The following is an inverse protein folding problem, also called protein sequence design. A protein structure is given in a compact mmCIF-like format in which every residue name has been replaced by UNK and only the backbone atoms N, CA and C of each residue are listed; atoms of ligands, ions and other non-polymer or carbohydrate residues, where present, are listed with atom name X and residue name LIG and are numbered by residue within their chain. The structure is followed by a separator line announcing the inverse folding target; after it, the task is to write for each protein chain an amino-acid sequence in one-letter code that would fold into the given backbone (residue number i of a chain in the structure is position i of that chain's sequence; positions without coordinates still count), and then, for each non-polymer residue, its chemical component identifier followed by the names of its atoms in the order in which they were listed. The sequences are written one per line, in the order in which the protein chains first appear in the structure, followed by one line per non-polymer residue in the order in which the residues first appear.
data_IF_036381469934
#
_entry.id   IF_036381469934
#
_cell.length_a   1.000
_cell.length_b   1.000
_cell.length_c   1.000
_cell.angle_alpha   90.00
_cell.angle_beta   90.00
_cell.angle_gamma   90.00
#
_symmetry.space_group_name_H-M   'P 1'
#
loop_
_entity.id
_entity.type
_entity.pdbx_description
1 polymer ?
#
# COMPACT_ATOMS: atom_id res chain seq x y z
N UNK A 1 32.60 53.79 37.89
CA UNK A 1 32.12 52.45 37.28
C UNK A 1 31.00 52.35 37.41
N UNK A 2 30.85 51.89 35.99
CA UNK A 2 29.42 51.67 35.45
C UNK A 2 29.08 50.16 35.23
N UNK A 3 28.11 49.97 36.03
CA UNK A 3 27.33 48.92 36.22
C UNK A 3 26.68 48.64 35.04
N UNK A 4 27.36 48.01 33.84
CA UNK A 4 26.10 47.13 32.63
C UNK A 4 25.46 45.86 33.08
N UNK A 5 24.13 46.04 33.03
CA UNK A 5 23.01 45.00 33.46
C UNK A 5 22.66 44.56 32.53
N UNK A 6 22.78 43.43 31.95
CA UNK A 6 22.82 42.95 30.88
C UNK A 6 21.48 41.85 31.02
N UNK A 7 20.55 42.30 30.35
CA UNK A 7 19.32 41.39 30.08
C UNK A 7 19.07 40.61 29.41
N UNK A 8 18.96 39.34 29.63
CA UNK A 8 19.11 38.21 28.95
C UNK A 8 17.88 38.02 28.23
N UNK A 9 17.27 38.07 26.96
CA UNK A 9 15.60 38.01 26.53
C UNK A 9 16.15 36.41 26.58
N UNK A 10 14.91 35.36 27.65
CA UNK A 10 15.11 34.25 26.68
C UNK A 10 13.58 34.43 26.01
N UNK A 11 13.89 33.81 24.66
CA UNK A 11 12.81 33.51 23.79
C UNK A 11 12.80 32.15 24.02
N UNK A 12 11.16 32.43 24.52
CA UNK A 12 10.58 31.06 24.76
C UNK A 12 9.98 30.52 23.83
N UNK A 13 10.71 29.52 22.84
CA UNK A 13 9.97 28.83 21.56
C UNK A 13 9.10 28.06 22.52
N UNK A 14 7.53 28.30 22.13
CA UNK A 14 6.11 27.85 22.25
C UNK A 14 6.38 26.44 20.90
N UNK A 15 6.69 25.70 21.05
CA UNK A 15 6.66 24.75 20.19
C UNK A 15 4.97 24.33 20.16
N UNK A 16 3.89 25.18 19.63
CA UNK A 16 2.74 24.69 19.11
C UNK A 16 2.45 23.06 19.21
N UNK A 17 2.56 22.18 19.41
CA UNK A 17 2.45 20.75 18.76
C UNK A 17 1.08 21.15 18.18
N UNK A 18 0.65 21.39 17.05
CA UNK A 18 -0.66 21.40 16.45
C UNK A 18 -0.75 20.02 16.45
N UNK A 19 -2.12 19.54 16.57
CA UNK A 19 -2.19 17.98 16.44
C UNK A 19 -2.91 17.73 14.87
N UNK A 20 -2.69 17.00 14.38
CA UNK A 20 -2.79 16.70 12.55
C UNK A 20 -4.45 16.80 12.77
N UNK A 21 -5.20 17.56 11.98
CA UNK A 21 -6.51 17.22 11.91
C UNK A 21 -7.11 16.45 11.09
N UNK A 22 -7.62 15.08 12.05
CA UNK A 22 -8.27 14.10 11.53
C UNK A 22 -9.67 14.18 10.84
N UNK A 23 -10.15 14.11 9.48
CA UNK A 23 -11.85 14.19 9.56
C UNK A 23 -12.17 12.94 8.86
N UNK A 24 -13.13 12.27 9.02
CA UNK A 24 -14.12 11.03 8.64
C UNK A 24 -14.72 11.23 7.63
N UNK A 25 -14.95 10.93 6.33
CA UNK A 25 -16.17 11.27 5.40
C UNK A 25 -16.69 9.73 4.75
N UNK A 26 -17.89 9.32 4.29
CA UNK A 26 -18.27 8.52 3.24
C UNK A 26 -18.31 8.58 1.88
N UNK A 27 -17.35 7.64 1.60
CA UNK A 27 -17.08 8.14 0.38
C UNK A 27 -18.19 7.22 -0.57
N UNK A 28 -18.70 5.83 -0.11
CA UNK A 28 -19.62 4.91 -0.56
C UNK A 28 -20.31 4.43 -0.53
N UNK A 29 -21.65 4.18 -0.64
CA UNK A 29 -22.08 2.81 -0.14
C UNK A 29 -22.25 1.71 -1.03
N UNK A 30 -21.69 0.56 -0.60
CA UNK A 30 -22.01 -0.66 -1.66
C UNK A 30 -22.43 -1.84 -0.80
N UNK A 31 -22.89 -2.60 -1.39
CA UNK A 31 -23.74 -4.05 -1.17
C UNK A 31 -24.57 -3.86 0.62
N UNK A 32 -24.79 -2.41 0.93
CA UNK A 32 -25.70 -2.38 2.14
C UNK A 32 -24.17 -1.47 3.18
N UNK A 33 -23.41 -1.25 2.78
CA UNK A 33 -22.50 -1.35 3.78
C UNK A 33 -21.80 0.16 3.46
N UNK A 34 -22.02 0.88 4.68
CA UNK A 34 -21.19 2.58 4.33
C UNK A 34 -19.29 2.02 4.23
N UNK A 35 -18.78 2.57 3.15
CA UNK A 35 -17.48 2.47 3.23
C UNK A 35 -16.88 4.52 3.56
N UNK A 36 -15.95 4.14 4.45
CA UNK A 36 -15.75 5.29 5.11
C UNK A 36 -14.07 5.55 5.05
N UNK A 37 -13.85 7.04 4.89
CA UNK A 37 -12.48 7.29 4.89
C UNK A 37 -12.06 8.14 5.49
N UNK A 38 -10.75 8.32 6.60
CA UNK A 38 -10.12 9.53 7.34
C UNK A 38 -8.99 9.84 6.74
N UNK A 39 -8.99 11.39 6.19
CA UNK A 39 -8.48 12.25 5.77
C UNK A 39 -7.87 12.99 7.13
N UNK A 40 -6.29 13.44 7.02
CA UNK A 40 -5.21 13.74 7.73
C UNK A 40 -4.77 15.43 6.66
N UNK A 41 -4.99 15.89 7.29
CA UNK A 41 -4.42 17.61 6.86
C UNK A 41 -3.17 17.63 7.05
N UNK A 42 -2.50 18.21 6.35
CA UNK A 42 -1.52 19.15 6.62
C UNK A 42 -1.72 20.39 7.17
N UNK A 43 -0.38 21.19 7.66
CA UNK A 43 -1.08 22.32 8.78
C UNK A 43 -1.46 23.46 7.90
N UNK A 44 -0.48 23.50 6.76
CA UNK A 44 -0.77 23.86 5.79
C UNK A 44 -1.35 24.14 4.87
N UNK A 45 -2.91 25.04 5.22
CA UNK A 45 -3.88 24.99 3.78
C UNK A 45 -4.36 25.94 2.72
N UNK A 46 -3.24 27.02 2.63
CA UNK A 46 -3.04 27.25 1.64
C UNK A 46 -2.61 27.01 0.54
N UNK A 47 -1.89 26.12 0.14
CA UNK A 47 -1.47 25.53 -1.21
C UNK A 47 -1.93 24.04 -1.32
N UNK A 48 -2.11 23.15 -2.59
CA UNK A 48 -2.32 22.25 -2.53
C UNK A 48 -1.13 21.15 -1.88
N UNK A 49 -1.42 20.34 -1.82
CA UNK A 49 -0.76 19.23 -1.41
C UNK A 49 -0.68 17.70 -2.19
N UNK A 50 0.39 16.89 -2.70
CA UNK A 50 0.45 15.61 -3.02
C UNK A 50 -0.62 14.60 -1.79
N UNK A 51 -1.24 13.66 -2.41
CA UNK A 51 -2.10 12.82 -1.38
C UNK A 51 -1.26 11.42 -1.64
N UNK A 52 -1.63 10.73 -0.26
CA UNK A 52 -1.26 9.15 -0.37
C UNK A 52 -2.63 9.07 0.09
N UNK A 53 -3.38 7.58 -0.54
CA UNK A 53 -4.62 6.78 -0.58
C UNK A 53 -3.98 6.01 0.46
N UNK A 54 -4.06 5.50 1.32
CA UNK A 54 -3.80 4.04 2.33
C UNK A 54 -4.90 2.99 2.43
N UNK A 55 -4.71 1.64 2.09
CA UNK A 55 -5.43 0.59 2.05
C UNK A 55 -4.82 -0.34 3.39
N UNK A 56 -5.06 -0.75 4.62
CA UNK A 56 -5.20 -1.36 5.58
C UNK A 56 -4.90 -3.02 5.25
N UNK A 57 -4.24 -3.69 5.90
CA UNK A 57 -3.79 -5.52 5.94
C UNK A 57 -4.70 -5.99 6.49
N UNK A 58 -4.57 -7.44 6.31
CA UNK A 58 -5.52 -8.04 6.99
C UNK A 58 -6.22 -9.30 6.03
N UNK A 59 -5.43 -9.88 5.13
CA UNK A 59 -5.85 -10.84 4.61
C UNK A 59 -7.10 -10.52 3.73
N UNK A 60 -7.77 -9.56 3.38
CA UNK A 60 -9.25 -9.32 2.88
C UNK A 60 -10.01 -10.10 3.91
N UNK A 61 -9.81 -10.20 5.23
CA UNK A 61 -10.54 -10.52 6.22
C UNK A 61 -10.61 -10.09 7.61
N UNK A 62 -9.86 -9.40 7.59
CA UNK A 62 -10.03 -8.51 9.25
C UNK A 62 -9.74 -7.16 8.48
N UNK A 63 -9.34 -6.33 9.54
CA UNK A 63 -8.77 -5.00 9.86
C UNK A 63 -9.33 -3.57 9.72
N UNK A 64 -9.14 -2.69 10.49
CA UNK A 64 -9.77 -1.55 10.00
C UNK A 64 -8.89 -0.17 9.60
N UNK A 65 -9.46 0.79 8.67
CA UNK A 65 -8.64 1.97 8.44
C UNK A 65 -7.84 2.82 9.84
N UNK A 66 -8.96 2.73 10.68
CA UNK A 66 -8.45 3.67 12.14
C UNK A 66 -7.75 2.41 13.06
N UNK A 67 -6.38 2.22 12.59
CA UNK A 67 -5.85 1.16 13.63
C UNK A 67 -4.99 1.50 14.17
N UNK A 68 -4.38 1.98 15.62
CA UNK A 68 -3.86 3.06 15.95
C UNK A 68 -2.23 2.83 14.83
N UNK A 69 -1.39 2.19 14.11
CA UNK A 69 -0.68 2.52 13.34
C UNK A 69 -0.49 2.59 12.11
N UNK A 70 -2.09 3.11 11.57
CA UNK A 70 -2.05 3.33 10.07
C UNK A 70 -2.19 4.65 10.87
N UNK A 71 -3.10 5.36 12.06
CA UNK A 71 -3.47 6.46 11.73
C UNK A 71 -1.59 7.33 12.50
N UNK A 72 -0.89 6.65 13.32
CA UNK A 72 0.69 7.30 13.60
C UNK A 72 1.39 7.33 12.18
N UNK A 73 1.45 6.74 11.36
CA UNK A 73 1.89 6.59 9.99
C UNK A 73 1.51 7.57 9.11
N UNK A 74 0.01 8.10 9.06
CA UNK A 74 -0.80 8.65 8.47
C UNK A 74 -0.71 10.37 8.60
N UNK A 75 -0.06 10.08 10.06
CA UNK A 75 -0.05 11.46 11.13
C UNK A 75 1.30 11.75 10.19
N UNK A 76 1.92 11.21 10.45
CA UNK A 76 3.75 11.33 10.49
C UNK A 76 3.89 12.00 8.97
N UNK A 77 3.05 11.14 8.02
CA UNK A 77 2.84 11.68 6.66
C UNK A 77 2.56 12.90 6.16
N UNK A 78 1.09 13.68 6.82
CA UNK A 78 0.77 14.56 7.35
C UNK A 78 1.60 15.78 7.57
N UNK A 79 2.20 15.22 8.69
CA UNK A 79 3.79 16.54 9.39
C UNK A 79 4.25 16.83 8.12
N UNK A 80 4.63 15.62 7.50
CA UNK A 80 5.53 16.00 6.16
C UNK A 80 5.16 16.73 5.04
N UNK A 81 3.97 17.27 5.22
CA UNK A 81 3.14 18.04 3.90
C UNK A 81 2.30 16.97 2.75
N UNK A 82 1.73 15.97 3.21
CA UNK A 82 1.39 15.28 2.45
C UNK A 82 -0.22 14.77 2.76
N UNK A 83 -1.17 15.04 2.37
CA UNK A 83 -2.19 14.30 2.94
C UNK A 83 -2.80 13.07 2.89
N UNK A 84 -3.08 12.50 4.05
CA UNK A 84 -2.53 10.97 4.33
C UNK A 84 -4.10 11.01 4.25
N UNK A 85 -4.93 9.60 3.32
CA UNK A 85 -6.33 9.20 3.31
C UNK A 85 -6.02 7.58 3.68
N UNK A 86 -6.60 7.00 4.66
CA UNK A 86 -7.40 5.42 5.02
C UNK A 86 -8.58 5.52 4.89
N UNK A 87 -8.60 4.41 3.80
CA UNK A 87 -10.11 3.82 3.54
C UNK A 87 -10.23 2.40 4.14
N UNK A 88 -11.60 2.41 4.05
CA UNK A 88 -12.48 1.04 4.30
C UNK A 88 -12.36 0.16 2.66
N UNK A 89 -12.48 -0.57 2.97
CA UNK A 89 -12.90 -1.84 1.73
C UNK A 89 -13.69 -2.86 2.07
N UNK A 90 -14.48 -3.26 1.39
CA UNK A 90 -14.96 -4.56 1.49
C UNK A 90 -14.23 -5.83 1.91
N UNK A 91 -14.38 -6.58 2.95
CA UNK A 91 -13.93 -7.81 3.21
C UNK A 91 -14.27 -8.63 2.96
N UNK A 92 -14.07 -9.26 1.23
CA UNK A 92 -14.35 -10.41 0.46
C UNK A 92 -14.51 -11.66 1.15
N UNK A 93 -13.55 -11.99 2.47
CA UNK A 93 -12.81 -13.40 2.76
C UNK A 93 -13.67 -13.37 4.05
N UNK A 94 -14.24 -12.17 4.67
CA UNK A 94 -14.94 -11.97 5.69
C UNK A 94 -15.97 -13.03 6.19
N UNK A 95 -16.03 -13.86 7.14
CA UNK A 95 -17.18 -14.94 7.16
C UNK A 95 -17.27 -15.69 6.58
N UNK A 96 -15.83 -16.22 5.40
CA UNK A 96 -15.90 -17.06 4.33
C UNK A 96 -15.29 -18.49 4.90
N UNK A 97 -15.94 -19.78 4.77
CA UNK A 97 -15.06 -21.10 4.75
C UNK A 97 -15.11 -21.20 3.58
N UNK A 98 -13.63 -21.68 3.21
CA UNK A 98 -12.44 -21.99 2.48
C UNK A 98 -12.77 -23.54 2.46
N UNK A 99 -12.91 -24.37 1.59
CA UNK A 99 -13.00 -26.06 1.59
C UNK A 99 -11.69 -26.50 1.02
N UNK A 100 -11.19 -25.61 -0.16
CA UNK A 100 -10.01 -26.40 -0.53
C UNK A 100 -9.38 -25.00 -1.38
N UNK A 101 -8.60 -25.20 -2.02
CA UNK A 101 -7.79 -24.20 -2.54
C UNK A 101 -8.05 -23.31 -3.73
N UNK A 102 -9.23 -24.24 -4.60
CA UNK A 102 -9.62 -23.58 -6.20
C UNK A 102 -11.18 -23.07 -5.42
N UNK A 103 -11.60 -22.68 -4.69
CA UNK A 103 -12.43 -22.06 -3.78
C UNK A 103 -11.62 -20.79 -3.41
N UNK A 104 -10.66 -21.00 -2.56
CA UNK A 104 -9.50 -20.00 -2.05
C UNK A 104 -9.23 -19.00 -2.82
N UNK A 105 -9.16 -19.62 -4.40
CA UNK A 105 -8.49 -18.76 -5.63
C UNK A 105 -9.55 -17.75 -5.86
N UNK A 106 -10.95 -18.49 -6.33
CA UNK A 106 -11.95 -17.28 -6.56
C UNK A 106 -12.37 -16.42 -5.49
N UNK A 107 -12.42 -16.97 -4.42
CA UNK A 107 -12.54 -15.73 -3.72
C UNK A 107 -11.55 -14.83 -2.93
N UNK A 108 -10.29 -15.19 -3.16
CA UNK A 108 -9.49 -13.98 -3.35
C UNK A 108 -9.60 -13.32 -4.67
N UNK A 109 -10.09 -13.72 -5.80
CA UNK A 109 -10.13 -13.23 -6.74
C UNK A 109 -11.58 -11.98 -6.55
N UNK A 110 -12.19 -12.52 -6.49
CA UNK A 110 -13.61 -11.56 -5.89
C UNK A 110 -13.05 -10.37 -4.88
N UNK A 111 -12.63 -11.01 -3.61
CA UNK A 111 -12.13 -9.99 -2.32
C UNK A 111 -11.02 -8.65 -3.32
N UNK A 112 -9.96 -9.20 -4.04
CA UNK A 112 -8.83 -8.49 -4.55
C UNK A 112 -9.97 -7.30 -5.88
N UNK A 113 -10.73 -7.65 -6.31
CA UNK A 113 -11.82 -6.94 -7.22
C UNK A 113 -12.81 -6.24 -6.72
N UNK A 114 -13.02 -6.56 -5.66
CA UNK A 114 -14.19 -5.46 -4.62
C UNK A 114 -13.26 -4.45 -4.16
N UNK A 115 -11.90 -4.94 -3.52
CA UNK A 115 -10.89 -3.98 -2.22
C UNK A 115 -10.63 -2.69 -3.54
N UNK A 116 -10.13 -3.17 -5.25
CA UNK A 116 -10.26 -2.59 -6.16
C UNK A 116 -10.94 -1.69 -6.17
N UNK A 117 -12.66 -1.08 -6.11
CA UNK A 117 -13.39 -0.75 -7.00
C UNK A 117 -13.84 -0.07 -5.75
N UNK A 118 -13.42 -0.42 -4.12
CA UNK A 118 -13.38 0.24 -3.26
C UNK A 118 -12.33 1.41 -3.08
N UNK A 119 -11.34 1.29 -3.23
CA UNK A 119 -10.06 1.85 -3.78
C UNK A 119 -9.99 2.82 -4.83
N UNK A 120 -10.51 2.48 -5.97
CA UNK A 120 -11.04 3.13 -7.17
C UNK A 120 -11.92 4.39 -6.82
N UNK A 121 -13.13 3.89 -6.11
CA UNK A 121 -13.89 5.03 -5.24
C UNK A 121 -13.82 5.86 -4.54
N UNK A 122 -13.02 5.39 -3.78
CA UNK A 122 -11.86 6.29 -2.99
C UNK A 122 -11.56 7.83 -3.44
N UNK A 123 -10.44 7.30 -4.37
CA UNK A 123 -9.97 7.66 -4.89
C UNK A 123 -10.65 8.97 -5.96
N UNK A 124 -11.51 8.46 -6.14
CA UNK A 124 -12.46 9.51 -7.12
C UNK A 124 -13.24 10.34 -6.24
N UNK A 125 -13.69 10.01 -4.87
CA UNK A 125 -13.91 11.03 -3.81
C UNK A 125 -13.17 11.96 -3.50
N UNK A 126 -11.45 11.24 -3.33
CA UNK A 126 -10.57 12.48 -3.32
C UNK A 126 -10.15 13.25 -4.78
N UNK A 127 -10.60 13.04 -5.59
CA UNK A 127 -10.45 14.07 -6.94
C UNK A 127 -11.77 14.68 -7.08
N UNK A 128 -13.28 14.52 -7.02
CA UNK A 128 -13.81 15.45 -7.07
C UNK A 128 -14.30 16.35 -5.60
N UNK A 129 -13.18 15.84 -4.82
CA UNK A 129 -13.13 16.84 -3.45
C UNK A 129 -11.86 17.43 -3.63
N UNK A 130 -11.09 17.12 -4.37
CA UNK A 130 -9.69 17.75 -4.27
C UNK A 130 -9.22 19.40 -4.07
N UNK A 131 -9.97 20.49 -4.42
CA UNK A 131 -9.86 21.64 -3.74
C UNK A 131 -10.64 21.65 -2.50
N UNK A 132 -11.41 20.96 -1.86
CA UNK A 132 -11.41 21.34 -0.66
C UNK A 132 -10.74 20.48 0.04
N UNK A 133 -9.83 18.88 -0.09
CA UNK A 133 -8.70 18.81 0.60
C UNK A 133 -7.37 19.13 0.40
N UNK A 134 -7.28 20.56 -0.62
CA UNK A 134 -5.78 20.88 -0.83
C UNK A 134 -5.46 19.81 -1.75
N UNK A 135 -5.73 18.52 -2.49
CA UNK A 135 -5.32 17.81 -2.99
C UNK A 135 -4.93 18.17 -4.40
N UNK A 136 -3.28 17.82 -4.56
CA UNK A 136 -3.20 18.31 -6.11
C UNK A 136 -3.34 16.94 -6.96
N UNK A 137 -4.35 16.99 -7.73
CA UNK A 137 -4.76 15.85 -8.57
C UNK A 137 -3.78 14.89 -9.68
N UNK A 138 -2.86 15.55 -10.27
CA UNK A 138 -1.55 15.19 -10.32
C UNK A 138 -0.65 14.40 -9.49
N UNK A 139 -0.78 14.65 -7.87
CA UNK A 139 0.06 14.21 -7.37
C UNK A 139 -0.23 13.19 -6.50
N UNK A 140 -1.71 12.54 -6.80
CA UNK A 140 -2.22 11.38 -5.78
C UNK A 140 -1.61 10.06 -6.43
N UNK A 141 -0.90 9.39 -5.02
CA UNK A 141 -0.62 8.03 -4.83
C UNK A 141 -1.53 7.25 -4.00
N UNK A 142 -1.39 5.84 -4.39
CA UNK A 142 -1.76 4.88 -3.53
C UNK A 142 -0.77 4.13 -2.79
N UNK A 143 -1.37 2.96 -1.48
CA UNK A 143 -0.35 2.70 -1.16
C UNK A 143 -1.22 1.49 0.11
N UNK A 144 -0.41 0.56 0.61
CA UNK A 144 -1.11 -0.26 1.55
C UNK A 144 0.41 -1.45 1.61
N UNK A 145 -1.02 -1.97 2.79
CA UNK A 145 -0.13 -3.32 3.79
C UNK A 145 -0.35 -4.43 3.14
N UNK A 146 0.10 -5.40 2.96
CA UNK A 146 -0.40 -6.83 2.66
C UNK A 146 -1.38 -6.94 2.01
N UNK A 147 -2.70 -7.05 1.85
CA UNK A 147 -3.82 -7.13 1.41
C UNK A 147 -4.02 -6.17 0.55
N UNK A 148 -3.97 -4.71 1.28
CA UNK A 148 -3.88 -3.37 0.71
C UNK A 148 -3.13 -3.42 0.05
N UNK A 149 -1.83 -3.54 -0.12
CA UNK A 149 -0.71 -3.13 -0.91
C UNK A 149 -1.02 -4.32 -2.30
N UNK A 150 -1.55 -5.44 -2.00
CA UNK A 150 -2.08 -6.36 -3.23
C UNK A 150 -3.10 -5.36 -3.93
N UNK A 151 -4.04 -4.85 -3.54
CA UNK A 151 -5.28 -3.27 -3.69
C UNK A 151 -4.80 -2.34 -4.38
N UNK A 152 -3.41 -1.84 -4.14
CA UNK A 152 -3.24 -0.84 -4.57
C UNK A 152 -2.28 -0.86 -5.79
N UNK A 153 -1.07 -2.10 -5.49
CA UNK A 153 -0.84 -2.74 -6.96
C UNK A 153 -1.46 -3.16 -8.21
N UNK A 154 -2.77 -3.68 -7.73
CA UNK A 154 -3.69 -4.62 -8.60
C UNK A 154 -4.36 -3.16 -9.00
N UNK A 155 -4.97 -1.94 -8.41
CA UNK A 155 -5.58 -0.43 -8.80
C UNK A 155 -4.68 -0.02 -10.13
N UNK A 156 -3.64 -0.04 -10.00
CA UNK A 156 -2.72 1.22 -10.92
C UNK A 156 -2.22 -0.19 -12.16
N UNK A 157 -2.50 -1.78 -11.66
CA UNK A 157 -2.47 -2.60 -12.94
C UNK A 157 -3.51 -2.17 -13.28
N UNK A 158 -4.81 -2.43 -13.34
CA UNK A 158 -6.42 -2.67 -13.86
C UNK A 158 -6.28 -1.22 -14.61
N UNK A 159 -6.01 0.00 -13.74
CA UNK A 159 -5.77 1.29 -15.21
C UNK A 159 -4.88 1.23 -16.07
N UNK A 160 -3.80 1.14 -15.21
CA UNK A 160 -2.88 0.76 -17.22
C UNK A 160 -3.59 -0.24 -18.41
N UNK A 161 -4.46 -1.23 -18.05
CA UNK A 161 -4.46 -1.99 -18.68
C UNK A 161 -6.72 -1.80 -18.96
N UNK A 162 -6.49 -0.07 -18.69
CA UNK A 162 -7.96 0.34 -18.84
C UNK A 162 -9.08 -0.42 -18.58
N UNK A 163 -9.28 -1.18 -17.77
CA UNK A 163 -10.39 -1.83 -16.95
C UNK A 163 -10.59 -1.16 -15.74
N UNK A 164 -10.59 0.22 -15.05
CA UNK A 164 -10.42 1.25 -14.49
C UNK A 164 -10.72 1.79 -15.20
N UNK A 165 -12.49 2.07 -15.34
CA UNK A 165 -13.45 3.16 -15.98
C UNK A 165 -14.23 4.78 -14.90
N UNK A 166 -13.85 4.89 -13.82
CA UNK A 166 -14.73 5.72 -12.92
C UNK A 166 -13.66 7.23 -12.84
N UNK A 167 -12.27 6.47 -13.17
CA UNK A 167 -11.26 7.38 -13.32
C UNK A 167 -11.04 8.46 -14.83
N UNK A 168 -10.98 9.75 -14.99
CA UNK A 168 -10.35 10.52 -15.96
C UNK A 168 -9.23 9.47 -16.77
N UNK A 169 -9.98 9.72 -18.24
CA UNK A 169 -9.05 8.71 -19.27
C UNK A 169 -7.60 9.10 -19.04
N UNK A 170 -7.60 10.09 -18.89
CA UNK A 170 -5.76 10.57 -18.91
C UNK A 170 -5.21 10.57 -17.57
N UNK A 171 -6.42 9.98 -16.00
CA UNK A 171 -5.66 10.16 -14.89
C UNK A 171 -4.50 8.93 -14.94
N UNK A 172 -3.90 9.11 -14.17
CA UNK A 172 -2.58 8.30 -13.44
C UNK A 172 -1.62 8.51 -12.61
N UNK A 173 -1.87 7.27 -11.36
CA UNK A 173 -0.94 7.65 -10.08
C UNK A 173 0.08 8.27 -10.17
N UNK A 174 0.67 9.05 -9.31
CA UNK A 174 1.58 9.95 -9.31
C UNK A 174 3.00 8.57 -8.31
N UNK A 175 2.70 7.86 -8.42
CA UNK A 175 3.07 6.72 -7.60
C UNK A 175 2.52 5.61 -7.04
N UNK A 176 3.26 4.47 -6.95
CA UNK A 176 2.21 3.37 -5.89
C UNK A 176 3.46 2.91 -4.54
N UNK A 177 2.92 2.93 -3.15
CA UNK A 177 3.97 2.57 -2.30
C UNK A 177 3.53 0.92 -1.66
N UNK A 178 4.27 -0.45 -1.53
CA UNK A 178 3.65 -1.41 -2.33
C UNK A 178 4.46 -2.12 -0.46
N UNK A 179 4.03 -2.37 0.86
CA UNK A 179 4.29 -3.25 1.84
C UNK A 179 4.22 -4.49 2.09
N UNK A 180 4.74 -5.12 1.07
CA UNK A 180 4.64 -6.80 1.10
C UNK A 180 3.22 -7.08 0.34
N UNK A 181 3.28 -6.26 -0.94
CA UNK A 181 2.15 -6.72 -2.08
C UNK A 181 2.67 -7.74 -2.88
N UNK A 182 1.67 -7.87 -3.85
CA UNK A 182 1.60 -8.36 -4.80
C UNK A 182 0.48 -8.54 -6.02
N UNK A 183 1.04 -8.67 -7.63
CA UNK A 183 -0.02 -8.03 -8.65
C UNK A 183 -0.79 -9.81 -8.70
N UNK A 184 -2.42 -9.81 -8.86
CA UNK A 184 -2.90 -11.15 -8.87
C UNK A 184 -3.36 -11.61 -10.17
N UNK A 185 -2.86 -12.01 -10.96
CA UNK A 185 -3.80 -12.70 -12.79
C UNK A 185 -4.54 -13.57 -12.37
N UNK A 186 -5.67 -13.46 -12.80
CA UNK A 186 -6.54 -14.72 -12.73
C UNK A 186 -7.06 -15.10 -14.03
N UNK A 187 -6.11 -15.78 -14.62
CA UNK A 187 -6.61 -16.63 -15.75
C UNK A 187 -5.77 -15.88 -17.19
N UNK A 188 -5.16 -14.78 -16.67
CA UNK A 188 -4.74 -14.03 -17.78
C UNK A 188 -3.09 -14.11 -17.90
N UNK A 189 -1.81 -13.73 -19.18
CA UNK A 189 -1.04 -13.26 -18.82
C UNK A 189 -0.69 -12.27 -17.85
N UNK A 190 -0.13 -11.93 -17.16
CA UNK A 190 0.53 -10.45 -16.28
C UNK A 190 1.26 -9.70 -17.96
N UNK A 191 0.26 -8.73 -18.21
CA UNK A 191 0.99 -8.15 -19.18
C UNK A 191 0.31 -6.94 -18.67
N UNK A 192 1.13 -5.40 -19.02
CA UNK A 192 0.43 -4.08 -19.16
C UNK A 192 1.21 -3.41 -20.19
N UNK A 193 -0.13 -2.74 -20.30
CA UNK A 193 -0.74 -2.23 -21.78
C UNK A 193 0.23 -0.90 -21.35
N UNK A 194 0.55 -0.37 -20.74
CA UNK A 194 0.91 1.05 -20.18
C UNK A 194 1.95 1.27 -18.98
N UNK A 195 3.24 1.81 -19.32
CA UNK A 195 3.83 2.26 -18.37
C UNK A 195 2.71 2.30 -16.63
N UNK A 196 3.04 1.55 -16.02
CA UNK A 196 2.91 1.83 -14.51
C UNK A 196 3.48 3.10 -13.71
N UNK A 197 2.59 3.85 -13.08
CA UNK A 197 3.14 4.32 -12.00
C UNK A 197 4.65 3.98 -11.66
N UNK A 198 5.20 5.48 -10.96
CA UNK A 198 6.46 4.53 -10.41
C UNK A 198 6.16 3.85 -9.19
N UNK A 199 7.00 2.51 -8.54
CA UNK A 199 6.54 2.33 -7.34
C UNK A 199 7.56 2.15 -6.50
N UNK A 200 7.64 2.03 -5.46
CA UNK A 200 7.76 1.95 -4.01
C UNK A 200 7.25 0.01 -3.30
N UNK A 201 8.86 -0.85 -3.87
CA UNK A 201 8.33 -2.24 -3.41
C UNK A 201 9.24 -2.18 -2.01
N UNK A 202 8.63 -2.78 -1.12
CA UNK A 202 8.83 -2.98 0.40
C UNK A 202 8.90 -4.47 0.48
N UNK A 203 9.44 -5.24 0.97
CA UNK A 203 9.38 -7.02 0.97
C UNK A 203 10.14 -7.67 1.57
N UNK A 204 9.82 -8.54 2.32
CA UNK A 204 11.05 -9.52 2.54
C UNK A 204 11.02 -10.74 1.77
N UNK A 205 12.48 -11.42 1.86
CA UNK A 205 12.81 -12.42 0.40
C UNK A 205 12.15 -13.80 0.71
N UNK A 206 11.71 -13.60 2.22
CA UNK A 206 11.40 -15.24 2.74
C UNK A 206 9.92 -15.36 3.21
N UNK A 207 9.30 -14.13 2.46
CA UNK A 207 7.39 -13.93 2.37
C UNK A 207 6.81 -15.09 2.09
N UNK A 208 5.87 -16.01 2.69
CA UNK A 208 5.25 -17.02 1.41
C UNK A 208 4.00 -17.06 2.07
N UNK A 209 3.39 -15.76 2.38
CA UNK A 209 1.92 -15.40 2.66
C UNK A 209 1.44 -14.47 1.59
N UNK A 210 2.51 -13.43 1.49
CA UNK A 210 2.15 -13.05 -0.18
C UNK A 210 3.43 -13.36 -0.62
N UNK A 211 3.94 -13.70 -1.90
CA UNK A 211 4.69 -14.24 -2.40
C UNK A 211 6.18 -13.44 -2.94
N UNK A 212 7.22 -13.64 -2.07
CA UNK A 212 8.21 -13.01 -2.87
C UNK A 212 8.66 -12.69 -4.34
N UNK A 213 8.49 -13.91 -4.94
CA UNK A 213 8.44 -13.93 -6.21
C UNK A 213 6.92 -14.56 -7.16
N UNK A 214 6.68 -15.75 -7.49
CA UNK A 214 5.46 -15.71 -8.24
C UNK A 214 4.97 -17.16 -7.14
N UNK A 215 3.84 -17.62 -6.95
CA UNK A 215 2.97 -18.39 -6.49
C UNK A 215 1.86 -18.98 -8.19
N UNK A 216 1.93 -19.64 -8.55
CA UNK A 216 0.62 -19.92 -9.79
C UNK A 216 -0.06 -21.48 -9.69
N UNK A 217 -1.36 -21.11 -9.53
CA UNK A 217 -2.25 -22.49 -9.28
C UNK A 217 -3.37 -22.18 -10.37
N UNK A 218 -3.50 -23.50 -10.95
CA UNK A 218 -4.39 -23.78 -12.00
C UNK A 218 -4.88 -22.40 -12.87
N UNK A 219 -3.44 -21.96 -13.95
CA UNK A 219 -3.68 -20.21 -14.59
C UNK A 219 -3.76 -19.08 -13.36
N UNK A 220 -3.97 -19.32 -12.37
CA UNK A 220 -4.41 -18.21 -11.15
C UNK A 220 -2.87 -18.04 -10.85
N UNK A 221 -2.11 -16.22 -10.78
CA UNK A 221 -0.90 -16.17 -10.22
C UNK A 221 -1.15 -15.28 -9.26
N UNK A 222 0.12 -15.19 -8.63
CA UNK A 222 0.45 -14.11 -7.69
C UNK A 222 1.87 -13.84 -8.03
N UNK A 223 1.95 -12.69 -8.31
CA UNK A 223 3.39 -12.10 -8.51
C UNK A 223 3.47 -11.30 -7.72
N UNK A 224 4.84 -11.46 -6.70
CA UNK A 224 5.89 -10.61 -6.01
C UNK A 224 6.60 -9.50 -6.18
N UNK A 225 7.12 -8.69 -5.35
CA UNK A 225 7.86 -7.24 -5.84
C UNK A 225 9.35 -8.02 -6.96
N UNK A 226 9.79 -9.04 -6.17
CA UNK A 226 10.90 -9.39 -6.69
C UNK A 226 10.68 -10.31 -8.33
N UNK A 227 9.43 -11.11 -8.31
CA UNK A 227 9.23 -11.63 -9.88
C UNK A 227 8.79 -10.36 -10.57
N UNK A 228 7.98 -9.32 -10.35
CA UNK A 228 7.74 -7.96 -10.91
C UNK A 228 9.24 -7.74 -11.18
N UNK A 229 9.52 -6.53 -10.59
CA UNK A 229 10.96 -5.98 -10.40
C UNK A 229 11.96 -7.07 -11.86
N UNK A 230 12.31 -8.28 -11.66
CA UNK A 230 12.99 -8.79 -13.00
C UNK A 230 12.69 -9.09 -14.35
N UNK A 231 11.15 -9.41 -14.02
CA UNK A 231 10.53 -9.53 -15.03
C UNK A 231 9.52 -8.60 -15.98
N UNK A 232 9.59 -7.69 -15.30
CA UNK A 232 8.61 -5.99 -16.09
C UNK A 232 9.02 -4.91 -16.18
N UNK A 233 9.61 -4.24 -14.71
CA UNK A 233 10.54 -3.02 -14.18
C UNK A 233 11.58 -2.92 -15.00
N UNK A 234 12.64 -3.67 -14.60
CA UNK A 234 14.01 -3.83 -15.40
C UNK A 234 13.64 -3.81 -16.78
N UNK A 235 12.72 -5.11 -17.36
CA UNK A 235 13.05 -5.18 -18.71
C UNK A 235 12.69 -4.23 -19.60
N UNK A 236 11.58 -3.37 -19.08
CA UNK A 236 10.89 -2.21 -19.98
C UNK A 236 11.46 -0.96 -19.70
N UNK A 237 12.68 -1.04 -18.49
CA UNK A 237 12.92 -0.18 -17.56
C UNK A 237 12.44 1.37 -16.81
N UNK A 238 11.45 0.64 -16.49
CA UNK A 238 10.75 1.31 -15.91
C UNK A 238 11.15 2.21 -14.22
N UNK A 239 10.21 3.03 -13.85
CA UNK A 239 10.89 3.62 -12.16
C UNK A 239 10.70 2.45 -11.76
N UNK A 240 11.37 2.43 -10.63
CA UNK A 240 10.81 2.14 -9.10
C UNK A 240 11.99 2.66 -8.12
N UNK A 241 11.89 2.02 -7.10
CA UNK A 241 12.63 1.98 -5.76
C UNK A 241 12.19 0.20 -4.81
N UNK A 242 13.24 -0.05 -4.50
CA UNK A 242 12.81 -1.19 -3.90
C UNK A 242 14.05 -1.57 -2.92
N UNK A 243 12.98 -1.58 -1.71
CA UNK A 243 13.86 -1.81 -0.22
C UNK A 243 13.40 -3.61 0.09
N UNK A 244 14.71 -4.81 -0.43
CA UNK A 244 14.57 -6.17 -0.30
C UNK A 244 15.33 -6.33 1.64
N UNK A 245 14.42 -6.74 1.67
CA UNK A 245 14.85 -7.23 3.44
C UNK A 245 15.03 -8.50 3.26
N UNK A 246 16.01 -8.93 3.41
CA UNK A 246 16.95 -10.31 3.55
C UNK A 246 16.64 -11.03 4.42
N UNK A 247 16.03 -12.28 4.19
CA UNK A 247 15.75 -13.21 5.45
C UNK A 247 14.22 -12.91 6.29
N UNK A 248 13.78 -11.89 6.09
CA UNK A 248 12.49 -11.38 6.58
C UNK A 248 11.31 -12.09 5.74
N UNK A 249 10.06 -12.25 6.43
CA UNK A 249 9.37 -12.80 5.93
C UNK A 249 7.94 -11.78 6.10
N UNK A 250 6.78 -12.43 6.39
CA UNK A 250 5.80 -10.93 5.85
C UNK A 250 5.40 -10.35 6.88
N UNK A 251 6.24 -10.20 7.59
CA UNK A 251 6.28 -8.60 9.22
C UNK A 251 6.54 -7.69 8.20
N UNK A 252 7.30 -7.44 7.15
CA UNK A 252 7.95 -6.21 6.19
C UNK A 252 6.84 -5.59 5.78
N UNK A 253 5.52 -5.96 6.03
CA UNK A 253 4.05 -5.68 5.89
C UNK A 253 4.20 -4.84 6.58
N UNK A 254 4.30 -4.51 7.62
CA UNK A 254 3.93 -3.88 9.25
C UNK A 254 5.38 -3.17 9.14
N UNK A 255 6.56 -3.39 8.57
CA UNK A 255 7.24 -2.66 9.26
C UNK A 255 7.53 -1.37 8.30
N UNK A 256 7.62 -1.92 7.19
CA UNK A 256 7.32 -0.67 5.90
C UNK A 256 6.82 0.81 6.45
N UNK A 257 6.08 0.24 7.20
CA UNK A 257 5.11 1.80 7.75
C UNK A 257 5.31 2.32 8.90
N UNK A 258 5.92 1.05 9.74
CA UNK A 258 6.30 1.90 10.84
C UNK A 258 7.53 2.37 11.14
N UNK A 259 8.40 1.97 10.23
CA UNK A 259 10.00 1.83 10.84
C UNK A 259 10.80 2.72 9.72
N UNK A 260 10.38 2.37 8.06
CA UNK A 260 10.89 2.71 7.17
C UNK A 260 9.89 4.29 6.34
N UNK A 261 9.60 5.30 7.01
CA UNK A 261 8.88 6.18 6.37
C UNK A 261 9.48 7.26 6.01
N UNK A 262 10.87 7.12 6.78
CA UNK A 262 12.22 8.24 5.78
C UNK A 262 12.31 7.45 4.44
N UNK A 263 12.18 6.71 3.99
CA UNK A 263 12.25 5.94 2.65
C UNK A 263 10.95 6.06 1.87
N UNK A 264 9.53 6.25 2.76
CA UNK A 264 8.66 6.83 1.71
C UNK A 264 8.65 7.89 1.15
N UNK A 265 9.49 8.82 2.44
CA UNK A 265 9.16 10.34 2.55
C UNK A 265 10.39 10.27 0.73
N UNK A 266 11.39 9.79 0.81
CA UNK A 266 12.20 9.56 0.42
C UNK A 266 12.03 9.48 -1.71
N UNK A 267 11.51 8.35 -1.57
CA UNK A 267 10.34 7.36 -2.82
C UNK A 267 9.67 9.04 -2.98
N UNK A 268 8.90 9.59 -2.63
CA UNK A 268 7.98 10.35 -2.77
C UNK A 268 8.45 12.14 -3.04
N UNK A 269 9.43 12.32 -2.42
CA UNK A 269 10.38 13.87 -3.28
C UNK A 269 11.47 13.15 -4.54
N UNK A 270 11.58 11.72 -4.06
CA UNK A 270 12.84 11.73 -5.52
C UNK A 270 11.82 11.21 -7.41
N UNK A 271 10.74 10.61 -7.15
CA UNK A 271 9.77 9.76 -8.03
C UNK A 271 8.75 10.51 -7.84
N UNK A 272 7.52 11.74 -7.18
CA UNK A 272 6.56 11.97 -7.29
C UNK A 272 6.98 13.71 -7.44
N UNK A 273 7.31 14.27 -6.07
CA UNK A 273 7.44 15.75 -6.42
C UNK A 273 8.83 16.78 -7.00
N UNK A 274 9.81 15.82 -7.18
CA UNK A 274 10.72 16.11 -8.14
C UNK A 274 11.97 14.98 -8.40
N UNK A 275 10.85 14.40 -9.79
CA UNK A 275 11.70 13.44 -10.19
C UNK A 275 12.93 13.23 -10.86
N UNK A 276 13.83 12.84 -10.61
CA UNK A 276 15.17 12.53 -10.62
C UNK A 276 15.42 11.84 -12.11
N UNK A 277 16.53 12.75 -13.14
CA UNK A 277 17.16 11.29 -13.59
C UNK A 277 17.34 9.73 -13.40
N UNK A 278 17.17 9.57 -11.79
CA UNK A 278 17.42 8.40 -11.46
C UNK A 278 16.11 7.55 -11.73
N UNK A 279 15.98 6.65 -11.98
CA UNK A 279 14.86 5.91 -12.40
C UNK A 279 14.63 4.56 -11.54
N UNK A 280 15.81 3.93 -10.64
CA UNK A 280 15.72 2.91 -10.00
C UNK A 280 17.03 2.84 -8.78
N UNK A 281 16.45 2.81 -7.78
CA UNK A 281 16.93 2.50 -6.36
C UNK A 281 16.88 0.79 -5.77
N UNK A 282 17.66 0.18 -5.83
CA UNK A 282 17.52 -0.98 -5.16
C UNK A 282 18.31 -1.18 -4.00
N UNK A 283 17.99 -1.41 -2.72
CA UNK A 283 18.63 -1.51 -1.91
C UNK A 283 18.22 -2.95 -1.15
N UNK A 284 19.41 -4.01 -0.36
CA UNK A 284 19.19 -4.76 0.50
C UNK A 284 19.51 -4.91 1.63
N UNK A 285 18.17 -4.53 2.52
CA UNK A 285 18.73 -4.51 3.81
C UNK A 285 18.47 -5.92 4.35
N UNK A 286 19.83 -6.09 4.83
CA UNK A 286 20.85 -7.48 5.85
C UNK A 286 20.88 -7.51 7.17
N UNK A 287 20.00 -6.73 7.78
CA UNK A 287 19.86 -6.62 9.37
C UNK A 287 19.61 -8.20 9.83
N UNK A 288 20.20 -8.40 10.95
CA UNK A 288 19.84 -9.74 11.57
C UNK A 288 18.52 -9.73 11.90
N UNK A 289 17.55 -10.48 10.85
CA UNK A 289 16.02 -10.46 11.48
C UNK A 289 15.90 -11.17 12.89
N UNK A 290 14.76 -10.14 13.39
CA UNK A 290 14.44 -11.01 14.54
C UNK A 290 13.65 -12.11 14.37
N UNK A 291 14.05 -13.31 14.66
CA UNK A 291 14.01 -14.90 14.53
C UNK A 291 12.75 -15.47 15.04
N UNK A 292 11.95 -13.94 15.63
CA UNK A 292 10.72 -14.56 16.03
C UNK A 292 9.75 -14.00 15.16
N UNK A 293 8.71 -14.47 14.57
CA UNK A 293 7.42 -14.42 13.43
C UNK A 293 6.72 -13.32 14.88
N UNK A 294 6.42 -11.88 14.04
CA UNK A 294 5.81 -10.84 14.83
C UNK A 294 4.40 -11.16 14.45
N UNK A 295 4.39 -12.56 13.61
CA UNK A 295 3.13 -13.10 13.34
C UNK A 295 2.99 -13.94 13.04
N UNK A 296 3.23 -15.29 14.20
CA UNK A 296 2.62 -16.74 13.29
C UNK A 296 1.11 -16.53 12.67
N UNK A 297 0.89 -15.48 12.23
CA UNK A 297 -0.45 -16.12 11.36
C UNK A 297 0.24 -17.42 10.36
N UNK A 298 0.00 -18.35 11.02
CA UNK A 298 -0.44 -19.54 10.33
C UNK A 298 -1.36 -19.27 9.28
N UNK A 299 -1.23 -19.86 8.25
CA UNK A 299 -2.31 -20.25 7.79
C UNK A 299 -3.76 -20.45 8.04
N UNK A 300 -3.54 -21.25 9.25
CA UNK A 300 -4.72 -21.75 9.58
C UNK A 300 -5.47 -20.14 10.77
N UNK A 301 -4.81 -19.19 10.63
CA UNK A 301 -5.82 -17.58 11.92
C UNK A 301 -5.92 -16.98 10.53
N UNK A 302 -5.66 -17.04 9.25
CA UNK A 302 -6.32 -16.45 8.25
C UNK A 302 -7.06 -16.78 7.30
N UNK A 303 -7.59 -18.22 7.14
CA UNK A 303 -8.05 -19.26 6.48
C UNK A 303 -8.87 -20.09 7.13
N UNK A 304 -9.23 -20.17 8.15
CA UNK A 304 -9.76 -21.11 9.01
C UNK A 304 -9.05 -22.33 9.21
N UNK A 305 -9.50 -23.33 9.76
CA UNK A 305 -9.11 -24.80 10.08
C UNK A 305 -9.05 -25.42 9.09
N UNK A 306 -8.74 -24.95 7.69
CA UNK A 306 -8.86 -25.70 6.60
C UNK A 306 -7.31 -26.31 6.89
N UNK A 307 -6.88 -27.45 7.08
CA UNK A 307 -5.52 -27.99 6.83
C UNK A 307 -5.75 -28.01 4.97
N UNK A 308 -4.52 -26.99 4.76
CA UNK A 308 -4.34 -26.83 3.54
C UNK A 308 -3.13 -27.59 3.26
N UNK A 309 -3.53 -29.39 3.54
CA UNK A 309 -2.36 -30.50 3.03
C UNK A 309 -2.20 -30.60 1.57
N UNK A 310 -1.24 -29.59 0.64
CA UNK A 310 -0.84 -30.12 -0.22
C UNK A 310 -0.05 -31.84 -0.23
N UNK A 311 -0.70 -32.23 -0.42
CA UNK A 311 -0.39 -33.77 -0.87
C UNK A 311 0.55 -33.74 -1.66
N UNK A 312 2.11 -34.26 -1.24
CA UNK A 312 3.07 -34.38 -2.26
C UNK A 312 2.60 -34.65 -3.95
N UNK A 313 1.88 -35.32 -4.01
CA UNK A 313 1.30 -35.92 -5.22
C UNK A 313 0.79 -34.86 -5.91
N UNK A 314 0.45 -33.40 -5.62
CA UNK A 314 -0.30 -32.29 -6.05
C UNK A 314 0.55 -31.34 -6.52
N UNK A 315 2.08 -31.28 -5.88
CA UNK A 315 3.32 -30.78 -6.11
C UNK A 315 4.32 -31.76 -7.22
N UNK A 316 4.05 -33.21 -7.59
CA UNK A 316 4.66 -33.17 -8.55
C UNK A 316 3.82 -33.28 -9.65
N UNK A 317 2.57 -33.01 -9.60
CA UNK A 317 1.51 -32.78 -11.14
C UNK A 317 1.86 -31.00 -11.63
N UNK A 318 2.36 -30.57 -10.93
CA UNK A 318 2.46 -28.75 -10.83
C UNK A 318 3.86 -28.54 -11.34
N UNK A 319 5.29 -29.79 -11.26
CA UNK A 319 6.11 -29.60 -12.27
C UNK A 319 6.29 -29.80 -13.39
#
# INVERSE_FOLDING_TARGET
MKRIILTAISAFWVLSSFAINKTTYTFAEKDGQELKLDLYMPEDTLQEHPCLVFAFGGGFKMGARDEESYQKFLTEIAENGIVGVSLDYRLGLKDKKVKNLIQLAKILEISVNMAVEDMVSAVKFVLDNATEFKVNPKQIMISGSSAGAITALQTDYFLCNGKVKELPQDFRFAGVISFAGAVASFGEKLEYKHQPAPVLFMHGTKDELVTYNKKVVLKRGMYGSNYLIENLWVKNNWPYMALRFRDFGHEVAMLGFKEQVPMVLEFIDKFVLNPSKIYVSDITIAEQGVNEPLLQLGTDGLYGDAEVIISEEVVERIK
#
